data_IF_546517729975
#
_entry.id   IF_546517729975
#
_cell.length_a   1.000
_cell.length_b   1.000
_cell.length_c   1.000
_cell.angle_alpha   90.00
_cell.angle_beta   90.00
_cell.angle_gamma   90.00
#
_symmetry.space_group_name_H-M   'P 1'
#
loop_
_entity.id
_entity.type
_entity.pdbx_description
1 polymer ?
#
# COMPACT_ATOMS: atom_id res chain seq x y z
N UNK A 1 14.63 18.75 -3.65
CA UNK A 1 14.25 19.13 -2.81
C UNK A 1 14.60 17.97 -1.78
N UNK A 2 14.82 18.58 -0.55
CA UNK A 2 14.87 17.60 0.56
C UNK A 2 13.68 16.80 1.16
N UNK A 3 14.22 15.48 1.39
CA UNK A 3 12.91 14.37 1.55
C UNK A 3 13.27 14.57 3.16
N UNK A 4 11.91 14.84 3.55
CA UNK A 4 11.95 14.81 4.87
C UNK A 4 11.84 13.53 5.60
N UNK A 5 12.51 14.23 7.07
CA UNK A 5 12.83 12.29 7.89
C UNK A 5 11.66 11.81 8.42
N UNK A 6 10.36 11.66 8.02
CA UNK A 6 10.05 10.68 8.36
C UNK A 6 9.85 9.08 8.88
N UNK A 7 11.13 8.74 8.14
CA UNK A 7 11.60 7.55 8.33
C UNK A 7 12.63 7.05 9.98
N UNK A 8 12.91 8.60 10.79
CA UNK A 8 13.79 8.35 11.56
C UNK A 8 12.50 9.39 13.03
N UNK A 9 11.28 9.32 11.94
CA UNK A 9 10.34 10.20 13.27
C UNK A 9 9.26 8.99 14.10
N UNK A 10 9.46 8.46 14.95
CA UNK A 10 8.06 7.83 15.65
C UNK A 10 7.09 8.02 16.13
N UNK A 11 6.70 9.09 15.72
CA UNK A 11 5.02 9.93 15.97
C UNK A 11 5.03 10.20 14.34
N UNK A 12 5.75 9.77 13.09
CA UNK A 12 5.09 9.75 11.62
C UNK A 12 5.05 8.56 11.28
N UNK A 13 3.99 7.78 11.44
CA UNK A 13 4.36 6.56 10.83
C UNK A 13 3.28 6.31 9.15
N UNK A 14 2.57 7.17 9.54
CA UNK A 14 1.71 7.96 7.66
C UNK A 14 1.61 9.50 8.03
N UNK A 15 1.63 9.67 6.39
CA UNK A 15 1.72 11.31 6.20
C UNK A 15 0.37 10.88 4.91
N UNK A 16 -0.78 11.67 4.97
CA UNK A 16 -2.17 11.44 4.34
C UNK A 16 -2.36 10.40 3.38
N UNK A 17 -2.42 9.07 4.36
CA UNK A 17 -3.10 7.62 4.40
C UNK A 17 -4.27 7.97 4.88
N UNK A 18 -5.30 6.83 4.25
CA UNK A 18 -6.35 6.45 4.96
C UNK A 18 -6.44 5.95 5.90
N UNK A 19 -7.89 6.10 6.75
CA UNK A 19 -7.02 4.80 8.03
C UNK A 19 -7.20 3.68 7.61
N UNK A 20 -6.57 2.65 8.66
CA UNK A 20 -6.95 1.08 8.46
C UNK A 20 -7.81 0.77 8.45
N UNK A 21 -8.65 -0.36 7.71
CA UNK A 21 -9.98 -0.87 7.37
C UNK A 21 -9.92 -2.20 7.50
N UNK A 22 -10.62 -2.88 6.69
CA UNK A 22 -10.96 -4.19 6.51
C UNK A 22 -11.04 -4.49 4.59
N UNK A 23 -9.93 -5.28 4.05
CA UNK A 23 -9.75 -5.44 3.29
C UNK A 23 -11.14 -6.16 2.38
N UNK A 24 -11.36 -5.38 1.63
CA UNK A 24 -12.13 -6.10 0.31
C UNK A 24 -12.73 -5.15 -1.00
N UNK A 25 -12.60 -5.70 -1.41
CA UNK A 25 -12.71 -5.47 -3.07
C UNK A 25 -14.35 -4.96 -3.28
N UNK A 26 -14.88 -4.20 -3.85
CA UNK A 26 -16.05 -3.65 -4.16
C UNK A 26 -16.73 -4.65 -5.95
N UNK A 27 -17.86 -5.09 -6.02
CA UNK A 27 -18.28 -5.96 -6.96
C UNK A 27 -19.59 -4.63 -7.54
N UNK A 28 -19.97 -4.70 -8.67
CA UNK A 28 -21.44 -4.01 -9.41
C UNK A 28 -22.99 -5.25 -8.91
N UNK A 29 -22.34 -6.24 -8.41
CA UNK A 29 -23.36 -7.29 -8.08
C UNK A 29 -22.66 -7.84 -7.66
N UNK A 30 -23.96 -8.66 -6.38
CA UNK A 30 -23.47 -9.88 -5.63
C UNK A 30 -23.04 -11.59 -6.03
N UNK A 31 -23.64 -11.37 -7.41
CA UNK A 31 -22.98 -12.30 -7.92
C UNK A 31 -21.83 -12.53 -8.37
N UNK A 32 -21.13 -11.35 -8.94
CA UNK A 32 -20.06 -11.06 -9.41
C UNK A 32 -18.82 -11.39 -7.70
N UNK A 33 -19.33 -10.49 -6.84
CA UNK A 33 -18.83 -11.17 -5.85
C UNK A 33 -18.35 -12.22 -5.04
N UNK A 34 -19.27 -13.32 -5.05
CA UNK A 34 -19.23 -14.40 -4.75
C UNK A 34 -18.19 -15.33 -5.86
N UNK A 35 -18.63 -15.16 -7.37
CA UNK A 35 -18.08 -15.86 -8.13
C UNK A 35 -16.75 -15.42 -9.00
N UNK A 36 -15.96 -14.78 -8.62
CA UNK A 36 -15.05 -13.85 -9.18
C UNK A 36 -14.06 -13.69 -8.65
N UNK A 37 -12.95 -13.17 -8.74
CA UNK A 37 -11.53 -13.15 -8.04
C UNK A 37 -11.87 -11.34 -8.64
N UNK A 38 -10.70 -10.45 -8.04
CA UNK A 38 -10.89 -9.32 -7.53
C UNK A 38 -10.88 -8.66 -8.74
N UNK A 39 -10.13 -9.14 -9.86
CA UNK A 39 -9.58 -8.73 -11.24
C UNK A 39 -10.61 -8.60 -11.90
N UNK A 40 -11.56 -9.28 -11.70
CA UNK A 40 -12.91 -9.04 -12.67
C UNK A 40 -14.06 -7.71 -11.83
N UNK A 41 -13.63 -7.26 -11.05
CA UNK A 41 -14.18 -5.92 -10.45
C UNK A 41 -14.09 -5.28 -11.58
N UNK A 42 -15.08 -4.64 -11.89
CA UNK A 42 -14.72 -3.12 -12.95
C UNK A 42 -14.16 -1.48 -11.88
N UNK A 43 -13.81 -1.74 -10.63
CA UNK A 43 -13.51 -0.61 -10.11
C UNK A 43 -12.05 -0.87 -9.55
N UNK A 44 -11.30 -2.17 -9.43
CA UNK A 44 -9.84 -2.52 -9.62
C UNK A 44 -9.30 -2.36 -10.97
N UNK A 45 -8.53 -1.58 -10.61
CA UNK A 45 -6.72 -1.84 -11.79
C UNK A 45 -6.00 -1.97 -11.15
N UNK A 46 -5.02 -3.34 -11.47
CA UNK A 46 -3.58 -3.73 -11.22
C UNK A 46 -2.78 -2.59 -11.72
N UNK A 47 -2.19 -2.06 -11.33
CA UNK A 47 -0.71 -1.50 -11.67
C UNK A 47 0.46 -2.32 -11.71
N UNK A 48 0.55 -3.52 -11.67
CA UNK A 48 1.90 -4.28 -11.39
C UNK A 48 2.07 -4.52 -12.94
N UNK A 49 3.74 -5.06 -13.01
CA UNK A 49 4.40 -5.26 -14.03
C UNK A 49 5.74 -4.73 -13.96
N UNK A 50 6.50 -4.28 -15.31
CA UNK A 50 7.45 -3.97 -15.26
C UNK A 50 7.49 -2.32 -15.38
N UNK A 51 8.35 -2.14 -14.14
CA UNK A 51 8.49 -0.43 -13.51
C UNK A 51 9.97 -0.13 -14.30
N UNK A 52 9.61 1.37 -14.31
CA UNK A 52 11.08 1.86 -14.43
C UNK A 52 11.74 1.88 -13.05
N UNK A 53 13.45 1.34 -13.25
CA UNK A 53 13.21 1.51 -11.93
C UNK A 53 15.27 2.27 -11.56
N UNK A 54 15.48 2.71 -10.28
CA UNK A 54 16.74 3.10 -10.72
C UNK A 54 16.81 2.95 -8.77
N UNK A 55 18.16 2.28 -8.57
CA UNK A 55 18.70 2.13 -7.24
C UNK A 55 20.04 2.70 -6.82
N UNK A 56 19.91 3.31 -5.40
CA UNK A 56 20.83 4.43 -5.21
C UNK A 56 21.04 3.64 -3.52
N UNK A 57 22.75 3.50 -3.75
CA UNK A 57 22.94 3.42 -2.09
C UNK A 57 23.16 3.94 -1.47
N UNK A 58 22.61 4.97 -1.71
CA UNK A 58 22.30 6.04 -0.37
C UNK A 58 21.07 7.35 -0.73
N UNK A 59 20.00 7.13 0.19
CA UNK A 59 18.75 8.14 -0.03
C UNK A 59 19.70 9.80 -0.58
N UNK A 60 20.98 10.08 -0.22
CA UNK A 60 21.52 11.19 0.06
C UNK A 60 22.11 11.45 -1.55
N UNK A 61 22.07 10.23 -2.44
CA UNK A 61 22.32 10.34 -3.95
C UNK A 61 21.27 10.39 -4.97
N UNK A 62 20.29 10.86 -3.81
CA UNK A 62 19.31 10.69 -5.06
C UNK A 62 19.72 12.28 -5.69
N UNK A 63 19.42 12.46 -7.36
CA UNK A 63 19.18 13.98 -7.78
C UNK A 63 18.10 14.65 -7.00
N UNK A 64 18.75 16.38 -7.10
CA UNK A 64 17.11 16.88 -6.26
C UNK A 64 16.58 17.18 -7.05
N UNK A 65 16.60 16.66 -8.58
CA UNK A 65 14.79 16.33 -9.52
C UNK A 65 14.68 15.19 -9.40
N UNK A 66 14.99 14.50 -8.88
CA UNK A 66 14.56 12.84 -8.95
C UNK A 66 13.48 12.57 -9.75
N UNK A 67 12.72 13.62 -9.38
CA UNK A 67 10.95 13.32 -10.44
C UNK A 67 11.18 13.39 -11.49
N UNK A 68 12.42 13.56 -11.85
CA UNK A 68 12.36 14.10 -13.81
C UNK A 68 13.59 12.85 -14.42
N UNK A 69 14.10 12.13 -13.25
CA UNK A 69 15.01 11.06 -13.50
C UNK A 69 14.63 10.33 -14.90
N UNK A 70 15.94 10.29 -16.00
CA UNK A 70 15.58 9.14 -16.52
C UNK A 70 15.99 7.83 -16.27
N UNK A 71 15.77 6.94 -16.15
CA UNK A 71 15.78 5.86 -15.96
C UNK A 71 15.98 4.96 -17.28
N UNK A 72 16.89 3.99 -17.05
CA UNK A 72 17.89 2.95 -18.27
C UNK A 72 17.25 1.90 -17.49
N UNK A 73 17.16 1.09 -16.43
CA UNK A 73 16.48 -0.20 -15.94
C UNK A 73 15.14 -0.47 -15.27
N UNK A 74 14.50 -1.53 -15.50
CA UNK A 74 13.25 -1.89 -15.09
C UNK A 74 13.32 -3.24 -13.90
N UNK A 75 12.23 -3.35 -13.37
CA UNK A 75 12.30 -3.99 -12.48
C UNK A 75 10.48 -4.56 -12.46
N UNK A 76 9.96 -5.81 -12.40
CA UNK A 76 8.98 -6.27 -12.14
C UNK A 76 8.47 -6.06 -10.73
N UNK A 77 6.89 -5.74 -10.87
CA UNK A 77 6.36 -5.31 -9.25
C UNK A 77 5.19 -6.05 -9.42
N UNK A 78 5.22 -6.84 -8.22
CA UNK A 78 5.78 -6.99 -7.57
C UNK A 78 7.14 -7.90 -7.26
N UNK A 79 8.17 -7.58 -6.58
CA UNK A 79 8.88 -8.07 -6.23
C UNK A 79 10.24 -7.51 -5.57
N UNK A 80 11.27 -7.96 -4.95
CA UNK A 80 12.39 -7.36 -3.62
C UNK A 80 12.95 -7.12 -5.00
N UNK A 81 14.12 -6.11 -4.90
CA UNK A 81 15.43 -5.62 -5.54
C UNK A 81 16.43 -6.42 -5.56
N UNK A 82 16.43 -7.65 -4.45
CA UNK A 82 17.86 -8.20 -4.13
C UNK A 82 17.65 -9.32 -4.77
N UNK A 83 16.25 -9.69 -5.57
CA UNK A 83 16.56 -11.10 -6.33
C UNK A 83 16.43 -10.55 -7.87
N UNK A 84 17.12 -9.23 -7.85
CA UNK A 84 16.79 -8.64 -9.23
C UNK A 84 18.60 -7.87 -9.92
N UNK A 85 19.38 -8.20 -8.46
CA UNK A 85 20.65 -8.09 -8.49
C UNK A 85 21.10 -6.78 -7.93
N UNK A 86 20.32 -6.02 -7.14
CA UNK A 86 20.64 -4.88 -6.41
C UNK A 86 20.51 -5.24 -4.60
N UNK A 87 22.06 -4.87 -4.49
CA UNK A 87 21.65 -5.08 -2.90
C UNK A 87 22.36 -6.60 -2.85
N UNK A 88 22.31 -6.83 -1.56
CA UNK A 88 22.33 -8.16 -0.80
C UNK A 88 21.74 -8.79 0.27
N UNK A 89 20.96 -10.17 0.07
CA UNK A 89 20.25 -10.32 0.91
C UNK A 89 21.21 -10.77 2.37
N UNK A 90 20.40 -10.65 3.36
CA UNK A 90 20.57 -10.48 4.65
C UNK A 90 19.84 -10.79 5.78
N UNK A 91 20.05 -12.05 6.28
CA UNK A 91 19.24 -12.67 7.34
C UNK A 91 19.54 -12.28 8.61
N UNK A 92 18.51 -11.49 9.65
CA UNK A 92 18.61 -11.49 11.17
C UNK A 92 18.17 -12.06 11.85
N UNK A 93 18.30 -12.46 13.55
CA UNK A 93 17.50 -13.14 14.08
C UNK A 93 17.75 -12.10 14.87
N UNK A 94 18.74 -12.16 16.10
CA UNK A 94 18.91 -11.79 17.37
C UNK A 94 19.96 -10.51 17.25
N UNK A 95 20.54 -10.41 16.12
CA UNK A 95 21.30 -8.61 15.76
C UNK A 95 20.43 -8.03 14.87
N UNK A 96 20.57 -6.63 14.90
CA UNK A 96 19.99 -5.79 14.33
C UNK A 96 21.03 -5.72 13.12
N UNK A 97 21.60 -5.44 11.52
CA UNK A 97 21.86 -5.22 10.62
C UNK A 97 22.82 -3.87 10.63
N UNK A 98 22.71 -2.82 11.48
CA UNK A 98 23.02 -2.05 11.57
C UNK A 98 23.22 -1.41 13.22
N UNK A 99 24.11 -0.40 13.89
CA UNK A 99 24.14 -0.09 15.19
C UNK A 99 22.63 0.53 15.61
N UNK A 100 22.52 -0.04 17.07
CA UNK A 100 21.24 -0.15 18.11
C UNK A 100 21.42 1.30 18.17
N UNK A 101 20.48 2.46 17.58
CA UNK A 101 20.52 3.81 17.94
C UNK A 101 19.26 4.37 17.39
N UNK A 102 18.00 3.96 17.84
CA UNK A 102 16.61 4.44 17.31
C UNK A 102 16.21 5.95 17.76
N UNK A 103 15.51 6.73 17.06
CA UNK A 103 14.91 5.82 16.08
C UNK A 103 15.95 6.33 14.87
N UNK A 104 17.24 6.19 14.31
CA UNK A 104 17.94 6.83 13.45
C UNK A 104 18.06 5.63 12.76
N UNK A 105 18.53 5.44 11.41
CA UNK A 105 19.22 4.46 10.82
C UNK A 105 20.41 5.46 9.65
N UNK A 106 21.38 3.92 9.15
CA UNK A 106 21.96 4.27 8.10
C UNK A 106 21.87 5.74 7.49
N UNK A 107 23.15 6.47 7.48
CA UNK A 107 22.66 7.40 6.31
C UNK A 107 22.97 6.98 4.95
N UNK A 108 23.73 6.01 5.13
CA UNK A 108 24.05 5.18 3.70
C UNK A 108 22.58 4.15 3.67
N UNK A 109 21.49 4.99 3.89
CA UNK A 109 20.15 3.94 3.11
C UNK A 109 19.96 3.90 2.03
N UNK A 110 20.10 2.95 1.68
CA UNK A 110 19.48 2.34 0.33
C UNK A 110 18.13 2.88 -0.19
N UNK A 111 18.26 2.90 -1.32
CA UNK A 111 16.87 3.26 -1.35
C UNK A 111 16.72 2.56 -3.16
N UNK A 112 15.46 2.34 -3.72
CA UNK A 112 14.70 2.62 -5.21
C UNK A 112 13.93 3.35 -5.31
N UNK A 113 14.01 3.92 -6.38
CA UNK A 113 13.17 5.09 -7.08
C UNK A 113 12.34 3.55 -8.67
N UNK A 114 11.39 4.28 -8.11
CA UNK A 114 10.17 3.21 -9.20
C UNK A 114 9.26 4.24 -9.95
N UNK A 115 9.21 4.17 -11.34
CA UNK A 115 8.06 5.14 -11.72
C UNK A 115 7.70 4.06 -12.49
N UNK A 116 5.88 4.30 -12.88
CA UNK A 116 5.09 3.82 -13.45
C UNK A 116 4.03 5.10 -14.58
N UNK A 117 3.71 5.10 -16.15
CA UNK A 117 2.67 5.34 -16.25
C UNK A 117 1.87 4.39 -16.22
N UNK A 118 0.40 5.09 -16.32
CA UNK A 118 -0.58 4.45 -16.02
C UNK A 118 -2.07 5.48 -16.67
N UNK A 119 -3.07 5.62 -17.03
CA UNK A 119 -4.06 5.75 -17.59
C UNK A 119 -5.24 5.83 -16.71
N UNK A 120 -6.03 6.84 -16.59
CA UNK A 120 -6.67 7.53 -15.90
C UNK A 120 -8.24 7.90 -16.65
N UNK A 121 -9.57 7.07 -16.62
CA UNK A 121 -10.76 7.73 -17.22
C UNK A 121 -11.34 8.53 -15.95
N UNK A 122 -11.39 10.01 -15.71
CA UNK A 122 -11.59 10.37 -14.71
C UNK A 122 -12.80 10.84 -14.28
N UNK A 123 -13.97 10.17 -13.65
CA UNK A 123 -15.45 10.36 -13.17
C UNK A 123 -15.40 11.22 -12.10
N UNK A 124 -15.65 12.69 -12.23
CA UNK A 124 -15.65 13.18 -11.22
C UNK A 124 -16.89 12.82 -9.46
N UNK A 125 -17.53 11.71 -10.06
CA UNK A 125 -18.37 11.31 -8.51
C UNK A 125 -17.57 10.28 -8.13
N UNK A 126 -16.42 9.68 -8.71
CA UNK A 126 -15.57 9.35 -7.65
C UNK A 126 -14.42 9.35 -7.17
N UNK A 127 -14.14 8.80 -5.95
CA UNK A 127 -12.62 8.99 -5.65
C UNK A 127 -11.60 7.77 -6.08
N UNK A 128 -10.35 7.64 -6.41
CA UNK A 128 -9.67 6.92 -6.59
C UNK A 128 -8.37 6.87 -5.42
N UNK A 129 -8.60 4.94 -4.88
CA UNK A 129 -7.83 5.25 -4.36
C UNK A 129 -6.35 4.73 -4.39
N UNK A 130 -5.31 4.77 -4.23
CA UNK A 130 -3.89 3.77 -4.68
C UNK A 130 -3.79 3.10 -3.85
N UNK A 131 -3.57 1.84 -3.78
CA UNK A 131 -3.03 0.66 -2.99
C UNK A 131 -1.68 0.00 -3.02
N UNK A 132 -1.25 0.13 -1.82
CA UNK A 132 0.10 -0.88 -1.81
C UNK A 132 -0.35 -1.74 -0.69
N UNK A 133 -0.43 -3.17 -1.40
CA UNK A 133 -0.73 -4.35 -0.22
C UNK A 133 0.69 -4.94 0.60
N UNK A 134 2.26 -4.58 0.07
CA UNK A 134 3.28 -4.40 0.96
C UNK A 134 4.56 -3.43 0.38
N UNK A 135 5.19 -2.95 1.00
CA UNK A 135 6.25 -2.27 0.33
C UNK A 135 7.32 -2.58 1.98
N UNK A 136 8.71 -2.72 1.76
CA UNK A 136 9.64 -2.70 2.99
C UNK A 136 10.98 -2.18 2.53
N UNK A 137 11.55 -1.02 3.55
CA UNK A 137 10.67 -0.44 4.89
C UNK A 137 9.37 0.11 4.73
N UNK A 138 9.61 1.43 4.17
CA UNK A 138 9.03 2.78 3.72
C UNK A 138 8.84 3.19 2.50
N UNK A 139 7.69 3.91 2.28
CA UNK A 139 7.62 4.28 1.04
C UNK A 139 7.03 6.13 0.99
N UNK A 140 7.90 6.88 -0.05
CA UNK A 140 7.31 8.33 -0.74
C UNK A 140 6.65 7.87 -1.70
N UNK A 141 5.40 8.73 -1.63
CA UNK A 141 4.42 8.25 -2.83
C UNK A 141 4.18 9.94 -3.92
N UNK A 142 4.46 9.98 -4.95
CA UNK A 142 4.16 11.20 -5.66
C UNK A 142 4.00 10.48 -7.22
N UNK A 143 2.56 11.69 -7.35
CA UNK A 143 1.90 11.63 -8.51
C UNK A 143 1.69 12.95 -9.55
N UNK A 144 2.30 12.53 -9.97
CA UNK A 144 2.25 13.47 -11.68
C UNK A 144 3.46 14.99 -11.04
N UNK A 145 4.66 14.21 -10.19
CA UNK A 145 5.22 14.96 -9.67
C UNK A 145 4.97 15.77 -8.46
N UNK A 146 4.05 15.35 -8.03
CA UNK A 146 3.22 15.92 -6.52
C UNK A 146 3.47 15.11 -5.44
N UNK A 147 4.01 15.77 -3.93
CA UNK A 147 3.46 14.79 -2.92
C UNK A 147 2.61 14.11 -2.27
N UNK A 148 2.09 13.00 -2.61
CA UNK A 148 0.75 12.04 -2.41
C UNK A 148 1.21 11.99 -0.42
N UNK A 149 2.47 11.32 -0.01
CA UNK A 149 2.23 10.90 0.55
C UNK A 149 3.14 9.95 1.39
N UNK A 150 3.42 9.53 2.50
CA UNK A 150 4.85 8.40 3.26
C UNK A 150 3.60 7.57 4.14
N UNK A 151 4.42 6.17 4.35
CA UNK A 151 4.27 5.33 4.96
C UNK A 151 5.16 4.16 5.28
N UNK A 152 4.90 3.27 6.09
CA UNK A 152 5.73 2.75 6.82
C UNK A 152 4.98 1.49 6.88
N UNK A 153 5.63 0.62 8.24
CA UNK A 153 4.96 -1.06 8.27
C UNK A 153 4.88 -1.92 7.08
N UNK A 154 5.99 -2.68 6.83
CA UNK A 154 5.71 -3.01 5.43
C UNK A 154 4.46 -4.17 5.02
N UNK A 155 4.03 -5.17 5.99
CA UNK A 155 3.48 -6.13 5.61
C UNK A 155 1.74 -5.34 5.87
N UNK A 156 1.31 -4.23 6.03
CA UNK A 156 0.26 -3.57 6.44
C UNK A 156 0.29 -3.06 4.86
N UNK A 157 -1.21 -2.53 4.38
CA UNK A 157 -1.51 -2.12 3.18
C UNK A 157 -1.41 -0.61 3.48
N UNK A 158 -0.96 0.35 2.86
CA UNK A 158 -0.83 1.41 2.32
C UNK A 158 -2.03 2.00 1.46
N UNK A 159 -2.91 2.85 1.68
CA UNK A 159 -4.05 3.16 0.75
C UNK A 159 -3.81 4.77 0.74
N UNK A 160 -3.75 5.50 -0.11
CA UNK A 160 -3.50 6.67 -0.27
C UNK A 160 -4.54 7.26 -1.24
N UNK A 161 -5.85 8.50 -0.91
CA UNK A 161 -6.46 9.10 -2.35
C UNK A 161 -5.76 9.84 -2.71
N UNK A 162 -5.97 9.82 -4.17
CA UNK A 162 -5.26 10.28 -4.98
C UNK A 162 -6.03 10.66 -5.95
N UNK A 163 -6.95 10.72 -5.64
CA UNK A 163 -8.33 11.65 -6.74
C UNK A 163 -7.79 13.53 -7.07
N UNK A 164 -7.35 14.20 -6.16
CA UNK A 164 -7.07 15.10 -6.82
C UNK A 164 -5.61 15.69 -7.43
N UNK A 165 -4.87 14.43 -7.15
CA UNK A 165 -3.69 14.51 -8.15
C UNK A 165 -3.45 13.66 -9.45
N UNK A 166 -4.72 13.23 -9.93
CA UNK A 166 -4.74 12.23 -10.95
C UNK A 166 -5.54 13.86 -12.16
N UNK A 167 -5.11 13.55 -13.21
CA UNK A 167 -5.57 14.04 -14.72
C UNK A 167 -5.93 13.34 -15.75
N UNK A 168 -6.99 13.70 -16.58
CA UNK A 168 -7.44 12.67 -17.59
C UNK A 168 -6.74 12.08 -18.54
N UNK A 169 -6.44 10.95 -18.73
CA UNK A 169 -5.70 10.27 -19.41
C UNK A 169 -4.41 9.74 -18.78
N UNK A 170 -3.20 10.18 -19.11
CA UNK A 170 -1.70 9.77 -18.53
C UNK A 170 -1.58 10.32 -17.51
N UNK A 171 -1.18 9.25 -16.33
CA UNK A 171 -0.91 9.80 -15.33
C UNK A 171 0.68 9.17 -14.81
N UNK A 172 1.57 10.10 -14.02
CA UNK A 172 2.90 9.70 -13.44
C UNK A 172 2.76 9.12 -12.17
N UNK A 173 3.25 7.81 -11.65
CA UNK A 173 3.48 7.39 -10.22
C UNK A 173 4.89 6.99 -9.57
N UNK A 174 5.51 8.49 -8.82
CA UNK A 174 6.83 7.85 -8.70
C UNK A 174 6.73 7.43 -7.26
N UNK A 175 7.28 6.00 -6.66
CA UNK A 175 7.56 5.74 -5.52
C UNK A 175 9.15 5.79 -4.94
N UNK A 176 9.46 6.24 -3.73
CA UNK A 176 10.73 5.89 -3.52
C UNK A 176 10.70 5.37 -2.06
N UNK A 177 11.63 4.26 -2.28
CA UNK A 177 11.36 3.23 -1.33
C UNK A 177 12.92 2.83 -0.55
N UNK A 178 13.07 3.55 0.92
CA UNK A 178 14.18 3.57 1.51
C UNK A 178 14.28 2.15 1.97
N UNK A 179 15.30 1.23 1.88
CA UNK A 179 15.18 0.21 3.01
C UNK A 179 15.23 -0.05 4.16
N UNK A 180 15.72 1.41 5.17
CA UNK A 180 15.73 1.20 6.12
C UNK A 180 14.51 2.61 6.72
N UNK A 181 14.21 2.22 8.14
CA UNK A 181 13.13 3.22 8.63
C UNK A 181 13.07 2.62 10.22
N UNK A 182 12.66 3.85 11.32
CA UNK A 182 12.47 3.69 12.26
C UNK A 182 11.89 2.18 12.67
N UNK A 183 11.25 2.13 11.84
CA UNK A 183 10.53 0.50 11.96
C UNK A 183 11.16 -0.68 12.20
N UNK A 184 12.22 -0.10 11.59
CA UNK A 184 13.19 -1.59 11.08
C UNK A 184 13.62 -2.34 12.51
N UNK A 185 13.93 -1.34 13.38
CA UNK A 185 14.00 -1.69 14.82
C UNK A 185 12.95 -2.76 15.14
N UNK A 186 11.53 -2.33 14.78
CA UNK A 186 10.53 -3.42 15.27
C UNK A 186 10.36 -4.65 14.53
N UNK A 187 10.50 -4.11 13.69
CA UNK A 187 10.27 -5.66 12.13
C UNK A 187 11.08 -6.67 11.94
N UNK A 188 12.13 -6.34 12.97
CA UNK A 188 12.81 -7.10 12.66
C UNK A 188 12.97 -8.91 13.64
N UNK A 189 12.66 -9.59 12.95
CA UNK A 189 12.44 -10.58 13.71
C UNK A 189 12.05 -12.14 12.87
N UNK A 190 13.25 -12.87 13.23
CA UNK A 190 13.93 -14.06 12.29
C UNK A 190 13.46 -14.27 10.78
N UNK A 191 14.04 -13.43 10.23
CA UNK A 191 13.35 -13.34 8.59
C UNK A 191 14.68 -12.26 7.94
N UNK A 192 14.71 -12.89 6.08
CA UNK A 192 15.18 -12.05 5.24
C UNK A 192 14.91 -10.58 5.67
N UNK A 193 15.88 -9.99 5.36
CA UNK A 193 15.72 -8.12 5.29
C UNK A 193 16.01 -7.99 3.93
N UNK A 194 14.40 -7.72 3.20
CA UNK A 194 14.45 -7.98 1.65
C UNK A 194 13.51 -6.51 1.32
N UNK A 195 13.43 -5.80 0.32
CA UNK A 195 13.45 -4.70 0.28
C UNK A 195 12.50 -3.96 -0.93
N UNK A 196 11.67 -2.99 -1.41
CA UNK A 196 10.69 -3.40 -2.79
C UNK A 196 9.56 -3.23 -2.58
N UNK A 197 8.65 -2.80 -3.08
CA UNK A 197 7.75 -3.42 -3.60
C UNK A 197 6.88 -4.99 -3.81
N UNK A 198 6.48 -5.29 -2.83
CA UNK A 198 6.81 -7.06 -2.73
C UNK A 198 5.19 -7.56 -3.27
N UNK A 199 4.25 -6.46 -2.55
CA UNK A 199 3.05 -7.17 -2.88
C UNK A 199 2.15 -6.30 -3.94
N UNK A 200 1.14 -6.31 -4.47
CA UNK A 200 0.18 -5.76 -5.20
C UNK A 200 0.68 -4.27 -5.38
N UNK A 201 0.46 -3.73 -6.19
CA UNK A 201 0.04 -2.33 -6.41
C UNK A 201 -1.54 -2.29 -7.43
N UNK A 202 -2.39 -1.25 -6.44
CA UNK A 202 -3.92 -1.00 -7.69
C UNK A 202 -4.72 -0.28 -7.06
N UNK A 203 -5.38 0.24 -7.88
CA UNK A 203 -6.05 1.59 -7.71
C UNK A 203 -7.40 1.16 -7.86
N UNK A 204 -8.07 1.38 -7.03
CA UNK A 204 -9.66 1.54 -6.75
C UNK A 204 -10.48 2.76 -6.95
N UNK A 205 -11.56 2.68 -7.83
CA UNK A 205 -12.36 3.43 -8.21
C UNK A 205 -13.57 2.98 -7.09
N UNK A 206 -13.89 4.11 -6.15
CA UNK A 206 -14.94 4.49 -5.21
C UNK A 206 -15.99 5.35 -5.99
N UNK A 207 -17.19 5.39 -5.29
CA UNK A 207 -18.30 6.10 -5.33
C UNK A 207 -17.65 7.23 -3.99
N UNK A 208 -18.06 8.49 -4.30
CA UNK A 208 -17.79 9.75 -3.15
C UNK A 208 -18.12 9.15 -2.12
N UNK A 209 -19.27 8.65 -1.64
CA UNK A 209 -19.76 8.30 -0.07
C UNK A 209 -19.68 6.60 -0.54
N UNK A 210 -18.57 5.53 0.07
CA UNK A 210 -18.86 4.53 -0.15
C UNK A 210 -18.28 3.41 1.55
N UNK A 211 -18.69 2.41 1.42
CA UNK A 211 -18.76 1.66 2.87
C UNK A 211 -16.90 2.17 3.01
N UNK A 212 -16.33 2.28 3.71
CA UNK A 212 -14.84 2.92 4.11
C UNK A 212 -14.16 1.19 4.94
N UNK A 213 -15.25 0.94 5.97
CA UNK A 213 -14.54 0.02 7.08
C UNK A 213 -15.88 -1.08 7.39
N UNK A 214 -15.64 -2.37 7.70
CA UNK A 214 -16.60 -3.35 8.21
C UNK A 214 -16.21 -4.02 8.76
N UNK A 215 -16.66 -4.12 10.23
CA UNK A 215 -16.20 -5.55 11.44
C UNK A 215 -17.26 -6.27 11.72
N UNK A 216 -16.52 -7.14 11.57
CA UNK A 216 -17.81 -8.68 11.81
C UNK A 216 -17.52 -9.34 13.01
N UNK A 217 -18.41 -9.10 13.78
CA UNK A 217 -17.98 -9.97 15.26
C UNK A 217 -18.96 -11.26 15.35
N UNK A 218 -18.61 -12.63 15.79
CA UNK A 218 -19.33 -13.72 16.20
C UNK A 218 -19.39 -13.53 17.60
N UNK A 219 -20.63 -14.10 18.44
CA UNK A 219 -20.78 -13.69 19.66
C UNK A 219 -21.36 -15.26 20.27
N UNK A 220 -21.05 -16.43 20.85
CA UNK A 220 -21.68 -17.53 21.15
C UNK A 220 -22.24 -17.24 22.30
N UNK A 221 -23.42 -18.00 22.84
CA UNK A 221 -24.00 -17.94 24.07
C UNK A 221 -22.77 -18.99 24.78
N UNK A 222 -23.14 -19.19 26.35
CA UNK A 222 -22.20 -20.54 27.25
C UNK A 222 -22.15 -21.63 26.46
N UNK A 223 -23.38 -21.99 26.39
CA UNK A 223 -23.52 -23.70 25.60
C UNK A 223 -23.06 -23.94 24.51
N UNK A 224 -22.85 -22.85 23.28
CA UNK A 224 -22.32 -22.70 21.87
C UNK A 224 -23.47 -23.44 20.95
N UNK A 225 -24.59 -22.96 21.27
CA UNK A 225 -26.06 -23.75 20.75
C UNK A 225 -26.71 -22.40 20.07
N UNK A 226 -26.08 -21.19 20.01
CA UNK A 226 -26.92 -20.67 19.42
C UNK A 226 -25.20 -18.72 19.13
N UNK A 227 -25.10 -18.36 17.81
CA UNK A 227 -24.35 -17.33 18.00
C UNK A 227 -25.28 -15.87 17.56
N UNK A 228 -24.47 -14.85 17.81
CA UNK A 228 -25.10 -13.26 16.99
C UNK A 228 -24.30 -12.97 16.13
N UNK A 229 -24.54 -12.55 15.50
CA UNK A 229 -23.54 -11.54 14.52
C UNK A 229 -23.77 -9.91 14.59
N UNK A 230 -22.87 -9.27 15.11
CA UNK A 230 -22.51 -7.91 14.99
C UNK A 230 -21.74 -7.42 13.68
N UNK A 231 -22.34 -6.39 13.06
CA UNK A 231 -21.73 -5.74 11.79
C UNK A 231 -21.63 -4.26 12.20
N UNK A 232 -20.47 -4.03 11.97
CA UNK A 232 -20.45 -2.61 12.53
C UNK A 232 -19.89 -1.79 11.31
N UNK A 233 -20.13 -0.67 10.55
CA UNK A 233 -19.80 -0.51 9.47
C UNK A 233 -19.77 1.00 9.22
N UNK A 234 -18.41 1.41 8.67
CA UNK A 234 -18.01 2.87 8.82
C UNK A 234 -18.36 3.49 7.28
N UNK A 235 -18.84 4.67 6.88
CA UNK A 235 -19.15 5.27 4.82
C UNK A 235 -18.37 6.62 5.48
N UNK A 236 -17.70 6.65 4.34
CA UNK A 236 -16.68 7.91 4.10
C UNK A 236 -17.14 9.28 4.05
N UNK A 237 -18.19 9.33 3.95
CA UNK A 237 -19.08 10.71 4.29
C UNK A 237 -20.18 10.41 5.31
N UNK A 238 -21.48 9.54 4.98
CA UNK A 238 -22.37 10.18 5.47
C UNK A 238 -22.65 8.52 6.10
N UNK A 239 -23.85 8.10 6.52
CA UNK A 239 -24.53 7.03 6.53
C UNK A 239 -25.32 6.39 5.76
N UNK A 240 -25.39 5.36 5.64
CA UNK A 240 -26.21 4.80 3.82
C UNK A 240 -26.99 3.16 4.54
N UNK A 241 -28.06 3.51 4.45
CA UNK A 241 -28.87 2.16 4.40
C UNK A 241 -27.98 0.92 3.48
N UNK A 242 -27.40 -0.52 4.40
CA UNK A 242 -27.10 -1.45 4.11
C UNK A 242 -28.17 -2.29 3.60
N UNK A 243 -28.24 -3.53 2.73
CA UNK A 243 -28.44 -4.62 2.75
C UNK A 243 -27.32 -5.78 3.13
N UNK A 244 -27.74 -6.77 4.06
CA UNK A 244 -26.29 -7.84 4.18
C UNK A 244 -27.21 -9.24 4.24
N UNK A 245 -26.55 -10.47 3.66
CA UNK A 245 -26.78 -11.29 3.60
C UNK A 245 -25.73 -12.52 3.99
N UNK A 246 -26.41 -13.39 4.97
CA UNK A 246 -25.63 -14.75 5.26
C UNK A 246 -26.13 -15.95 4.46
N UNK A 247 -25.05 -16.62 4.16
CA UNK A 247 -25.16 -17.80 3.53
C UNK A 247 -24.67 -19.21 4.38
N UNK A 248 -25.07 -20.13 4.50
CA UNK A 248 -24.49 -21.30 5.05
C UNK A 248 -23.22 -21.69 4.21
N UNK A 249 -22.58 -22.47 4.55
CA UNK A 249 -21.57 -22.99 3.61
C UNK A 249 -22.05 -24.13 2.46
N UNK A 250 -23.45 -24.08 2.39
CA UNK A 250 -23.86 -24.75 0.95
C UNK A 250 -24.17 -23.91 -0.04
N UNK A 251 -24.59 -22.54 0.23
CA UNK A 251 -24.97 -21.47 -0.23
C UNK A 251 -26.34 -21.28 0.21
N UNK A 252 -26.94 -21.86 0.86
CA UNK A 252 -28.75 -21.43 0.96
C UNK A 252 -28.70 -20.23 2.25
N UNK A 253 -29.32 -18.94 2.22
CA UNK A 253 -29.96 -18.27 2.67
C UNK A 253 -30.54 -18.40 4.08
#
# INVERSE_FOLDING_TARGET
MSLPCYFEDPQTLHVNTTPHHAYFIPFSSAESAVKKTREFSPYFTVLNGEWDFAYFESYTHLPQDFLHFSFTDKIPVPSNWQNHGYDNHQYTNVNYPFPFDPPYVPIENLCGLYHRVFNVEINAEKRYLLNFEGVDSCLFVYVNHQFVGYSQISHCTSEFDITDFLQQGENHLHVLVLKWCDGSYLEDQDKFRMSGIFRDVYLLARERNYLQDLFIQTQFNQELTKAQLYVACQFAECEQPISWQLFDPQGEL
#
